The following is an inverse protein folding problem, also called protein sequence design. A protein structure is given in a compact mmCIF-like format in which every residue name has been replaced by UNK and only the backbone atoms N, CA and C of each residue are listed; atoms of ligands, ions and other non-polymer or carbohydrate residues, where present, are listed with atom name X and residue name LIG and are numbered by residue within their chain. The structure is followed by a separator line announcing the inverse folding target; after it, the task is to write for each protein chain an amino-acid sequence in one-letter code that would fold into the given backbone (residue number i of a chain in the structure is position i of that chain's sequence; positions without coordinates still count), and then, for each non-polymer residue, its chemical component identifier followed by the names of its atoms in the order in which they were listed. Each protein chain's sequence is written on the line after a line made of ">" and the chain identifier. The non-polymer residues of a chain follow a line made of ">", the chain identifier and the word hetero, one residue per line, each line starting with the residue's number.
data_IF_917168861392
#
_entry.id   IF_917168861392
#
_cell.length_a   1.000
_cell.length_b   1.000
_cell.length_c   1.000
_cell.angle_alpha   90.00
_cell.angle_beta   90.00
_cell.angle_gamma   90.00
#
_symmetry.space_group_name_H-M   'P 1'
#
loop_
_entity.id
_entity.type
_entity.pdbx_description
1 polymer ?
#
# COMPACT_ATOMS: atom_id res chain seq x y z
N UNK A 1 5.73 -20.53 -3.35
CA UNK A 1 6.01 -19.53 -2.57
C UNK A 1 5.20 -17.92 -2.91
N UNK A 2 4.06 -17.63 -1.97
CA UNK A 2 3.11 -16.75 -2.27
C UNK A 2 3.58 -15.17 -1.71
N UNK A 3 3.52 -13.97 -2.30
CA UNK A 3 3.44 -12.76 -2.00
C UNK A 3 2.08 -11.68 -2.45
N UNK A 4 1.76 -11.06 -1.25
CA UNK A 4 1.06 -10.10 -1.67
C UNK A 4 1.54 -9.20 -2.55
N UNK A 5 0.26 -8.99 -3.10
CA UNK A 5 0.38 -7.73 -4.56
C UNK A 5 -1.11 -6.80 -3.82
N UNK A 6 -0.53 -5.43 -3.87
CA UNK A 6 -1.78 -4.31 -3.98
C UNK A 6 -1.67 -3.28 -5.04
N UNK A 7 -2.90 -3.27 -5.77
CA UNK A 7 -3.20 -3.04 -7.44
C UNK A 7 -2.84 -1.54 -7.64
N UNK A 8 -1.77 -1.03 -6.53
CA UNK A 8 -1.73 0.14 -6.92
C UNK A 8 -0.42 0.53 -8.22
N UNK A 9 -0.86 1.71 -9.51
CA UNK A 9 0.22 1.47 -10.37
C UNK A 9 1.30 2.15 -10.02
N UNK A 10 1.71 2.72 -9.01
CA UNK A 10 2.91 2.71 -7.94
C UNK A 10 3.56 1.32 -8.06
N UNK A 11 3.72 0.61 -7.61
CA UNK A 11 4.07 -0.62 -7.31
C UNK A 11 4.32 -1.45 -8.47
N UNK A 12 3.73 -1.44 -9.63
CA UNK A 12 3.52 -1.85 -10.70
C UNK A 12 4.11 -2.74 -11.68
N UNK A 13 5.43 -1.83 -11.53
CA UNK A 13 6.71 -2.28 -12.30
C UNK A 13 7.32 -3.87 -11.82
N UNK A 14 7.91 -3.31 -9.84
CA UNK A 14 8.53 -4.59 -9.24
C UNK A 14 7.59 -5.86 -9.58
N UNK A 15 6.22 -5.61 -9.49
CA UNK A 15 5.24 -6.98 -9.40
C UNK A 15 5.08 -8.08 -11.08
N UNK A 16 5.33 -6.64 -11.70
CA UNK A 16 4.97 -7.42 -13.14
C UNK A 16 6.12 -8.09 -13.67
N UNK A 17 7.70 -7.59 -13.36
CA UNK A 17 8.67 -8.71 -12.86
C UNK A 17 8.56 -9.87 -12.26
N UNK A 18 8.23 -9.74 -11.06
CA UNK A 18 7.84 -10.66 -10.82
C UNK A 18 7.25 -12.14 -11.18
N UNK A 19 5.80 -11.47 -11.96
CA UNK A 19 4.78 -12.55 -12.94
C UNK A 19 5.54 -13.08 -14.15
N UNK A 20 6.40 -12.11 -14.86
CA UNK A 20 7.24 -12.39 -15.43
C UNK A 20 8.47 -13.59 -15.47
N UNK A 21 8.70 -13.66 -14.13
CA UNK A 21 9.94 -14.67 -13.52
C UNK A 21 9.02 -16.22 -13.71
N UNK A 22 7.63 -16.37 -13.17
CA UNK A 22 6.73 -17.15 -12.54
C UNK A 22 7.14 -17.99 -11.54
N UNK A 23 8.01 -17.61 -10.96
CA UNK A 23 8.45 -17.91 -9.23
C UNK A 23 7.88 -17.68 -8.25
N UNK A 24 6.91 -17.21 -8.18
CA UNK A 24 5.49 -16.68 -7.34
C UNK A 24 4.60 -16.62 -7.60
N UNK A 25 3.44 -17.51 -6.86
CA UNK A 25 2.10 -17.12 -6.84
C UNK A 25 2.14 -15.50 -5.72
N UNK A 26 0.97 -14.83 -6.94
CA UNK A 26 0.79 -13.50 -6.19
C UNK A 26 -0.59 -14.01 -6.20
N UNK A 27 -0.95 -13.01 -4.79
CA UNK A 27 -2.25 -12.90 -3.91
C UNK A 27 -2.61 -11.26 -4.13
N UNK A 28 -3.64 -11.10 -5.05
CA UNK A 28 -3.89 -9.73 -4.78
C UNK A 28 -4.80 -9.32 -3.78
N UNK A 29 -4.74 -8.29 -3.01
CA UNK A 29 -6.31 -8.19 -1.78
C UNK A 29 -5.65 -6.79 -1.55
N UNK A 30 -6.34 -6.45 -0.68
CA UNK A 30 -6.39 -4.96 -0.04
C UNK A 30 -5.61 -5.12 1.26
N UNK A 31 -4.69 -4.34 1.83
CA UNK A 31 -3.44 -4.29 2.74
C UNK A 31 -4.33 -4.97 3.85
N UNK A 32 -5.04 -4.82 4.51
CA UNK A 32 -5.63 -5.96 5.44
C UNK A 32 -6.03 -6.61 5.08
N UNK A 33 -5.99 -7.43 4.02
CA UNK A 33 -6.13 -9.04 3.91
C UNK A 33 -5.01 -9.44 3.55
N UNK A 34 -4.26 -8.84 3.39
CA UNK A 34 -2.64 -9.16 2.81
C UNK A 34 -1.94 -9.17 4.21
N UNK A 35 -2.32 -8.27 5.32
CA UNK A 35 -1.61 -8.27 6.46
C UNK A 35 -1.74 -9.90 7.45
N UNK A 36 -3.83 -9.85 7.04
CA UNK A 36 -3.87 -10.74 7.82
C UNK A 36 -3.43 -12.42 7.33
N UNK A 37 -3.22 -12.19 5.71
CA UNK A 37 -2.61 -13.51 5.28
C UNK A 37 -1.27 -13.87 5.83
N UNK A 38 -0.44 -12.57 5.54
CA UNK A 38 0.96 -12.34 6.18
C UNK A 38 0.93 -12.71 7.53
N UNK A 39 0.06 -12.66 8.77
CA UNK A 39 0.06 -12.79 10.22
C UNK A 39 -0.06 -14.04 10.51
N UNK A 40 -0.70 -14.47 9.11
CA UNK A 40 -1.13 -16.27 9.21
C UNK A 40 0.17 -16.88 8.74
N UNK A 41 1.21 -16.37 7.99
CA UNK A 41 1.76 -17.33 7.10
C UNK A 41 1.53 -17.79 6.27
N UNK A 42 0.30 -17.44 5.34
CA UNK A 42 -0.09 -17.61 4.29
C UNK A 42 0.61 -17.21 2.86
N UNK A 43 1.51 -16.28 3.42
CA UNK A 43 2.59 -15.50 1.97
C UNK A 43 3.41 -14.87 2.89
N UNK A 44 4.22 -14.44 2.05
CA UNK A 44 6.00 -14.61 2.80
C UNK A 44 6.31 -12.91 2.67
N UNK A 45 5.36 -12.49 2.32
CA UNK A 45 5.23 -10.89 1.39
C UNK A 45 4.43 -10.06 1.56
N UNK A 46 4.02 -8.83 2.26
CA UNK A 46 2.84 -8.33 1.74
C UNK A 46 3.41 -6.99 1.93
N UNK A 47 3.35 -6.10 0.17
CA UNK A 47 2.81 -4.53 0.59
C UNK A 47 2.08 -3.91 1.84
N UNK A 48 2.24 -3.29 2.77
CA UNK A 48 1.46 -2.91 3.87
C UNK A 48 1.65 -1.21 3.95
N UNK A 49 0.87 -0.58 4.03
CA UNK A 49 0.82 1.27 4.71
C UNK A 49 1.72 1.23 5.46
N UNK A 50 3.04 2.30 5.59
CA UNK A 50 3.61 2.58 6.58
C UNK A 50 3.34 3.00 8.15
N UNK A 51 1.71 3.31 8.07
CA UNK A 51 0.76 3.62 9.24
C UNK A 51 0.99 1.80 10.11
N UNK A 52 0.67 1.29 9.12
CA UNK A 52 0.53 -0.36 9.30
C UNK A 52 1.47 -1.56 10.16
N UNK A 53 2.82 -1.07 9.48
CA UNK A 53 3.69 -1.50 9.79
C UNK A 53 4.28 -0.19 11.15
N UNK A 54 3.93 0.80 11.56
CA UNK A 54 4.58 1.33 12.63
C UNK A 54 3.79 0.82 14.01
N UNK A 55 2.25 0.91 13.62
CA UNK A 55 1.36 0.72 14.43
C UNK A 55 1.32 -1.01 15.16
N UNK A 56 1.96 -1.90 14.33
CA UNK A 56 2.34 -3.48 14.62
C UNK A 56 3.65 -3.56 15.00
N UNK A 57 4.69 -2.95 14.71
CA UNK A 57 5.70 -2.91 14.92
C UNK A 57 6.77 -4.31 14.06
N UNK A 58 6.29 -4.11 12.96
CA UNK A 58 7.08 -5.06 11.92
C UNK A 58 8.59 -4.16 11.31
N UNK A 59 9.46 -5.28 11.47
CA UNK A 59 10.61 -5.02 10.82
C UNK A 59 10.11 -4.42 9.19
N UNK A 60 11.02 -3.45 9.12
CA UNK A 60 10.96 -2.61 7.44
C UNK A 60 11.58 -3.40 6.69
N UNK A 61 11.36 -3.71 5.48
CA UNK A 61 11.95 -4.13 4.18
C UNK A 61 12.82 -3.78 3.24
N UNK A 62 13.89 -4.39 2.29
CA UNK A 62 14.76 -3.08 1.76
C UNK A 62 13.75 -2.85 0.46
N UNK A 63 12.51 -2.68 0.38
CA UNK A 63 11.52 -2.37 -0.47
C UNK A 63 10.62 -1.51 -0.48
N UNK A 64 10.10 -0.07 -0.48
CA UNK A 64 9.52 0.80 -0.30
C UNK A 64 8.83 1.20 -1.72
N UNK A 65 7.82 1.81 -1.39
CA UNK A 65 6.87 3.07 -2.21
C UNK A 65 7.19 4.11 -1.48
N UNK A 66 8.10 5.24 -1.74
CA UNK A 66 8.27 6.58 -1.39
C UNK A 66 8.52 7.54 -2.61
N UNK A 67 8.12 8.64 -2.20
CA UNK A 67 8.37 9.79 -3.25
C UNK A 67 9.20 10.91 -2.27
N UNK A 68 10.47 11.77 -3.10
CA UNK A 68 11.63 12.74 -2.08
C UNK A 68 10.26 13.75 -3.32
N UNK A 69 9.90 15.15 -2.02
CA UNK A 69 8.83 15.98 -2.76
C UNK A 69 7.13 15.32 -2.47
N UNK A 70 6.61 15.90 -3.62
CA UNK A 70 5.29 16.11 -3.84
C UNK A 70 4.71 14.88 -4.12
N UNK A 71 3.09 13.54 -4.27
CA UNK A 71 2.77 13.09 -4.61
C UNK A 71 1.38 13.59 -5.23
N UNK A 72 1.16 12.97 -6.52
CA UNK A 72 0.23 12.98 -7.54
C UNK A 72 -1.00 12.42 -7.33
N UNK A 73 -0.84 11.59 -5.76
CA UNK A 73 -1.94 10.42 -5.87
C UNK A 73 -2.73 10.49 -4.55
N UNK A 74 -2.36 11.45 -3.68
CA UNK A 74 -2.58 11.84 -2.34
C UNK A 74 -3.24 12.93 -2.47
N UNK A 75 -4.04 13.12 -2.78
CA UNK A 75 -4.91 14.97 -2.89
C UNK A 75 -5.55 14.88 -1.81
N UNK A 76 -5.90 16.15 -1.31
CA UNK A 76 -7.23 16.87 -0.86
C UNK A 76 -7.67 17.87 -1.94
N UNK A 77 -8.68 17.60 -2.28
CA UNK A 77 -9.67 18.87 -3.00
C UNK A 77 -10.37 19.77 -2.35
N UNK A 78 -10.41 20.89 -2.67
CA UNK A 78 -10.97 22.09 -1.93
C UNK A 78 -11.19 23.14 -3.00
N UNK A 79 -12.48 23.62 -2.53
CA UNK A 79 -12.93 25.45 -3.58
C UNK A 79 -11.90 26.02 -3.32
N UNK A 80 -11.41 25.88 -1.79
CA UNK A 80 -10.86 27.52 -1.64
C UNK A 80 -9.01 26.89 -1.55
N UNK A 81 -8.61 27.50 -1.69
CA UNK A 81 -6.99 27.52 -1.88
C UNK A 81 -6.21 26.99 -0.50
N UNK A 82 -6.69 26.75 0.38
CA UNK A 82 -6.22 26.23 1.72
C UNK A 82 -7.06 25.38 2.26
N UNK A 83 -6.25 24.73 3.16
CA UNK A 83 -7.43 24.08 4.45
C UNK A 83 -7.67 24.45 5.19
N UNK A 84 -8.82 24.92 6.20
CA UNK A 84 -9.75 25.46 6.79
C UNK A 84 -10.62 24.80 7.83
N UNK A 85 -10.72 25.30 8.73
CA UNK A 85 -11.56 24.64 10.39
C UNK A 85 -12.42 23.50 9.21
N UNK A 86 -12.94 23.62 8.37
CA UNK A 86 -14.16 23.14 7.98
C UNK A 86 -14.13 21.11 7.86
N UNK A 87 -14.79 20.69 8.29
CA UNK A 87 -15.03 19.37 7.98
C UNK A 87 -14.24 18.60 6.42
N UNK A 88 -13.01 17.91 6.66
CA UNK A 88 -12.80 17.05 5.46
C UNK A 88 -13.59 15.66 5.20
N UNK A 89 -14.18 15.66 3.74
CA UNK A 89 -15.02 14.17 3.66
C UNK A 89 -13.55 13.12 3.16
N UNK A 90 -13.92 12.29 3.72
CA UNK A 90 -12.77 11.23 3.60
C UNK A 90 -13.56 9.74 2.59
N UNK A 91 -12.83 9.57 1.98
CA UNK A 91 -13.82 8.37 0.76
C UNK A 91 -13.08 6.83 1.24
N UNK A 92 -13.88 6.12 0.92
CA UNK A 92 -13.13 4.72 1.33
C UNK A 92 -11.90 4.06 0.34
N UNK A 93 -11.79 4.93 -0.52
CA UNK A 93 -10.57 4.76 -1.44
C UNK A 93 -9.80 5.91 -1.38
N UNK A 94 -9.63 6.70 -0.03
CA UNK A 94 -8.98 7.65 0.50
C UNK A 94 -8.34 6.82 1.77
N UNK A 95 -8.83 6.18 2.32
CA UNK A 95 -8.58 4.94 3.34
C UNK A 95 -7.46 4.17 2.82
N UNK A 96 -6.36 4.64 3.11
CA UNK A 96 -5.44 3.60 3.20
C UNK A 96 -4.72 2.39 3.95
N UNK A 97 -6.00 2.71 5.74
CA UNK A 97 -5.80 2.06 6.55
C UNK A 97 -7.21 1.81 6.98
#
# INVERSE_FOLDING_TARGET
>A
MRIGKFGFVNNFMPYYRLEMEGKYEIVEGTPRILAELFERGEIVYAPIPTFELIKKGYEPKRFCVASDGEVYSVIVVSKRKRLDDSPIAVTANSLTS
#
